data_IF_963402466777
#
_entry.id   IF_963402466777
#
_cell.length_a   1.000
_cell.length_b   1.000
_cell.length_c   1.000
_cell.angle_alpha   90.00
_cell.angle_beta   90.00
_cell.angle_gamma   90.00
#
_symmetry.space_group_name_H-M   'P 1'
#
loop_
_entity.id
_entity.type
_entity.pdbx_description
1 polymer ?
#
# COMPACT_ATOMS: atom_id res chain seq x y z
N UNK A 1 56.07 0.88 -11.32
CA UNK A 1 54.30 0.64 -11.46
C UNK A 1 53.29 -0.03 -11.45
N UNK A 2 53.58 -0.63 -10.47
CA UNK A 2 52.94 -2.15 -10.23
C UNK A 2 52.30 -2.23 -8.78
N UNK A 3 52.87 -1.28 -7.86
CA UNK A 3 52.82 -2.08 -6.27
C UNK A 3 51.78 -0.94 -5.91
N UNK A 4 51.23 0.61 -6.96
CA UNK A 4 50.08 1.05 -6.27
C UNK A 4 48.73 1.01 -6.96
N UNK A 5 48.58 -0.33 -7.61
CA UNK A 5 47.54 -0.79 -8.24
C UNK A 5 46.74 -1.90 -7.28
N UNK A 6 47.35 -2.55 -6.49
CA UNK A 6 46.88 -3.49 -5.52
C UNK A 6 46.13 -2.43 -4.26
N UNK A 7 46.36 -1.69 -3.48
CA UNK A 7 45.81 -1.32 -2.50
C UNK A 7 44.48 -0.80 -2.96
N UNK A 8 44.11 -0.18 -3.96
CA UNK A 8 42.55 -0.31 -4.31
C UNK A 8 41.71 -0.89 -4.39
N UNK A 9 42.93 -2.44 -3.98
CA UNK A 9 40.68 -3.47 -4.36
C UNK A 9 40.77 -4.00 -2.84
N UNK A 10 41.69 -3.87 -2.13
CA UNK A 10 41.60 -4.34 -0.89
C UNK A 10 40.33 -3.45 0.19
N UNK A 11 40.55 -1.96 -0.26
CA UNK A 11 39.34 -1.46 0.49
C UNK A 11 37.41 -1.58 0.31
N UNK A 12 37.69 -2.75 -0.83
CA UNK A 12 36.35 -3.22 -1.37
C UNK A 12 35.98 -4.54 -0.26
N UNK A 13 36.41 -4.61 0.97
CA UNK A 13 36.00 -5.36 1.90
C UNK A 13 35.29 -4.56 2.54
N UNK A 14 33.66 -4.95 1.76
CA UNK A 14 32.08 -5.07 2.46
C UNK A 14 32.54 -4.94 3.82
N UNK A 15 32.15 -4.04 4.78
CA UNK A 15 32.20 -4.26 6.23
C UNK A 15 30.83 -4.59 6.29
N UNK A 16 30.16 -5.48 6.87
CA UNK A 16 28.86 -6.32 7.40
C UNK A 16 28.10 -5.69 7.93
N UNK A 17 27.97 -4.26 7.66
CA UNK A 17 27.48 -2.94 8.77
C UNK A 17 26.31 -2.66 8.29
N UNK A 18 25.46 -2.44 6.86
CA UNK A 18 24.00 -1.74 6.88
C UNK A 18 23.43 -3.01 6.17
N UNK A 19 23.64 -3.63 5.40
CA UNK A 19 23.31 -4.91 4.60
C UNK A 19 22.22 -5.44 6.16
N UNK A 20 23.25 -5.98 7.18
CA UNK A 20 22.79 -6.93 8.96
C UNK A 20 21.09 -6.29 9.07
N UNK A 21 21.60 -4.75 9.29
CA UNK A 21 20.66 -3.95 10.13
C UNK A 21 19.66 -3.43 9.29
N UNK A 22 19.20 -3.60 7.97
CA UNK A 22 18.13 -3.83 6.92
C UNK A 22 17.41 -5.20 6.92
N UNK A 23 18.01 -5.98 6.87
CA UNK A 23 17.32 -7.55 6.91
C UNK A 23 16.80 -7.78 8.34
N UNK A 24 17.34 -7.07 9.50
CA UNK A 24 16.53 -7.33 10.81
C UNK A 24 15.73 -6.36 10.80
N UNK A 25 15.03 -5.27 10.15
CA UNK A 25 14.17 -4.24 10.40
C UNK A 25 13.52 -5.17 9.33
N UNK A 26 13.33 -5.66 8.21
CA UNK A 26 12.63 -6.38 7.49
C UNK A 26 11.98 -7.68 8.14
N UNK A 27 13.03 -8.47 9.22
CA UNK A 27 12.41 -9.34 10.00
C UNK A 27 11.43 -9.01 11.07
N UNK A 28 11.91 -7.57 11.76
CA UNK A 28 11.10 -7.43 12.25
C UNK A 28 9.59 -6.55 12.23
N UNK A 29 9.52 -6.01 11.36
CA UNK A 29 8.12 -5.85 10.60
C UNK A 29 7.39 -7.23 10.07
N UNK A 30 8.12 -8.24 9.37
CA UNK A 30 7.55 -9.27 9.43
C UNK A 30 7.00 -9.88 10.82
N UNK A 31 7.58 -9.90 11.64
CA UNK A 31 7.36 -10.59 13.59
C UNK A 31 6.27 -9.66 14.14
N UNK A 32 6.37 -8.70 13.84
CA UNK A 32 5.20 -7.59 14.87
C UNK A 32 3.89 -8.04 14.18
N UNK A 33 4.06 -8.36 12.76
CA UNK A 33 2.66 -8.60 12.09
C UNK A 33 2.27 -10.12 12.35
N UNK A 34 2.83 -10.79 13.04
CA UNK A 34 2.64 -12.31 13.27
C UNK A 34 1.83 -12.00 14.70
N UNK A 35 2.13 -11.39 15.58
CA UNK A 35 2.03 -11.01 16.85
C UNK A 35 0.57 -11.05 17.12
N UNK A 36 0.01 -10.41 16.13
CA UNK A 36 -1.41 -9.67 16.46
C UNK A 36 -3.04 -10.83 15.77
N UNK A 37 -2.09 -11.81 15.03
CA UNK A 37 -3.06 -12.96 13.97
C UNK A 37 -2.99 -14.31 15.34
N UNK A 38 -1.93 -14.18 16.13
CA UNK A 38 -1.50 -15.50 17.14
C UNK A 38 -1.99 -16.23 17.92
N UNK A 39 -3.47 -15.32 18.40
CA UNK A 39 -4.33 -15.38 19.74
C UNK A 39 -5.72 -16.30 19.83
N UNK A 40 -6.24 -16.10 18.40
CA UNK A 40 -7.24 -17.08 18.25
C UNK A 40 -7.37 -18.30 17.46
N UNK A 41 -6.28 -19.03 17.39
CA UNK A 41 -5.59 -20.35 16.51
C UNK A 41 -5.25 -21.18 17.60
N UNK A 42 -5.45 -21.21 18.81
CA UNK A 42 -4.65 -22.43 19.86
C UNK A 42 -5.32 -23.14 20.86
N UNK A 43 -7.09 -22.92 20.32
CA UNK A 43 -7.88 -23.99 20.86
C UNK A 43 -8.98 -24.39 19.79
N UNK A 44 -8.49 -26.17 19.25
CA UNK A 44 -9.08 -26.19 18.18
C UNK A 44 -8.84 -27.57 17.82
N UNK A 45 -9.80 -29.22 18.90
CA UNK A 45 -8.43 -30.11 18.69
C UNK A 45 -8.63 -30.43 17.25
N UNK A 46 -7.76 -31.79 17.16
CA UNK A 46 -7.21 -32.69 16.23
C UNK A 46 -8.72 -33.85 15.89
N UNK A 47 -9.00 -33.70 14.57
CA UNK A 47 -9.65 -34.65 14.09
C UNK A 47 -9.66 -34.69 12.54
N UNK A 48 -8.71 -35.85 12.16
CA UNK A 48 -8.73 -35.87 10.64
C UNK A 48 -10.20 -36.00 9.65
N UNK A 49 -10.62 -35.27 8.79
CA UNK A 49 -11.30 -35.71 7.90
C UNK A 49 -11.14 -36.98 6.56
N UNK A 50 -12.38 -37.60 6.60
CA UNK A 50 -12.20 -38.88 5.38
C UNK A 50 -11.84 -38.28 4.54
N UNK A 51 -10.75 -39.39 3.39
CA UNK A 51 -10.67 -39.64 2.26
C UNK A 51 -12.56 -39.73 1.60
N UNK A 52 -12.29 -38.71 0.60
CA UNK A 52 -12.75 -39.14 -0.66
C UNK A 52 -14.24 -38.35 -1.20
N UNK A 53 -13.66 -37.30 -2.64
CA UNK A 53 -15.09 -37.45 -3.79
C UNK A 53 -13.98 -36.68 -4.62
N UNK A 54 -13.19 -37.53 -5.64
CA UNK A 54 -13.19 -36.62 -6.71
C UNK A 54 -14.34 -35.72 -7.29
N UNK A 55 -14.28 -34.51 -7.23
CA UNK A 55 -15.26 -33.30 -7.83
C UNK A 55 -14.26 -33.06 -8.99
N UNK A 56 -14.86 -33.24 -10.38
CA UNK A 56 -14.19 -32.42 -11.48
C UNK A 56 -14.41 -30.92 -11.30
N UNK A 57 -13.10 -30.44 -11.40
CA UNK A 57 -13.36 -28.73 -11.05
C UNK A 57 -13.34 -28.38 -12.27
N UNK A 58 -14.29 -27.48 -12.58
CA UNK A 58 -14.84 -26.99 -13.88
C UNK A 58 -14.11 -25.51 -13.23
N UNK A 59 -12.83 -25.29 -14.58
CA UNK A 59 -12.24 -23.97 -14.13
C UNK A 59 -12.91 -23.27 -14.49
N UNK A 60 -12.91 -21.98 -13.64
CA UNK A 60 -14.26 -21.07 -13.73
C UNK A 60 -13.75 -20.16 -14.88
N UNK A 61 -14.43 -20.15 -15.42
CA UNK A 61 -14.81 -19.02 -17.25
C UNK A 61 -14.03 -17.89 -17.09
N UNK A 62 -12.87 -17.60 -16.82
CA UNK A 62 -12.20 -15.87 -16.89
C UNK A 62 -13.08 -14.84 -17.43
N UNK A 63 -14.11 -14.17 -16.57
CA UNK A 63 -15.25 -13.27 -17.11
C UNK A 63 -13.53 -11.86 -16.80
N UNK A 64 -13.87 -11.10 -17.92
CA UNK A 64 -13.61 -9.62 -18.26
C UNK A 64 -13.97 -8.55 -17.11
N UNK A 65 -13.03 -8.30 -16.66
CA UNK A 65 -13.36 -7.08 -15.49
C UNK A 65 -14.49 -6.35 -16.06
N UNK A 66 -15.55 -5.92 -15.21
CA UNK A 66 -16.77 -4.64 -15.77
C UNK A 66 -16.26 -3.79 -14.81
N UNK A 67 -16.11 -2.76 -16.13
CA UNK A 67 -15.37 -1.55 -15.51
C UNK A 67 -16.66 -0.64 -15.37
N UNK A 68 -16.76 0.25 -14.13
CA UNK A 68 -17.49 0.89 -14.10
C UNK A 68 -17.07 2.12 -13.65
N UNK A 69 -17.76 3.42 -15.01
CA UNK A 69 -17.51 4.45 -15.50
C UNK A 69 -17.71 5.95 -14.12
N UNK A 70 -18.64 5.35 -13.44
CA UNK A 70 -19.47 6.36 -12.51
C UNK A 70 -18.03 6.40 -11.55
N UNK A 71 -17.18 5.20 -11.22
CA UNK A 71 -16.38 5.54 -10.07
C UNK A 71 -15.07 5.73 -10.84
N UNK A 72 -14.76 6.36 -11.85
CA UNK A 72 -13.25 6.66 -12.47
C UNK A 72 -12.91 7.90 -11.82
N UNK A 73 -11.67 7.67 -11.21
CA UNK A 73 -11.06 8.59 -10.27
C UNK A 73 -10.05 8.94 -10.99
N UNK A 74 -9.06 10.38 -11.09
CA UNK A 74 -7.77 10.89 -11.56
C UNK A 74 -6.74 11.02 -9.87
N UNK A 75 -6.02 10.80 -9.88
CA UNK A 75 -5.02 10.74 -8.88
C UNK A 75 -4.72 12.73 -8.28
N UNK A 76 -4.83 12.96 -7.34
CA UNK A 76 -4.98 14.08 -6.69
C UNK A 76 -6.06 15.07 -6.91
N UNK A 77 -6.98 14.76 -7.47
CA UNK A 77 -8.52 15.36 -7.49
C UNK A 77 -9.15 14.46 -6.81
N UNK A 78 -10.81 14.86 -6.72
CA UNK A 78 -11.85 14.84 -5.66
C UNK A 78 -11.93 15.76 -4.23
N UNK A 79 -12.35 15.79 -3.03
CA UNK A 79 -12.20 16.39 -2.31
C UNK A 79 -12.40 17.97 -2.05
N UNK A 80 -12.78 18.81 -0.72
CA UNK A 80 -12.95 19.98 -1.35
C UNK A 80 -12.62 21.10 -0.89
N UNK A 81 -10.95 20.87 -0.26
CA UNK A 81 -9.73 21.28 -0.14
C UNK A 81 -8.71 20.20 0.21
N UNK A 82 -7.70 20.88 0.56
CA UNK A 82 -6.09 19.87 0.57
C UNK A 82 -6.10 20.29 2.00
N UNK A 83 -4.86 19.20 2.53
CA UNK A 83 -4.60 19.31 3.87
C UNK A 83 -3.83 20.94 4.21
N UNK A 84 -4.19 21.58 5.30
CA UNK A 84 -3.11 22.56 6.13
C UNK A 84 -1.80 21.97 5.74
N UNK A 85 -1.35 20.67 5.79
CA UNK A 85 -0.18 20.00 6.56
C UNK A 85 0.85 19.82 5.27
N UNK A 86 -0.35 19.26 4.18
CA UNK A 86 0.12 18.81 2.65
C UNK A 86 -0.89 19.06 1.66
N UNK A 87 -0.10 20.70 1.29
CA UNK A 87 -1.37 21.10 0.28
C UNK A 87 -1.39 19.73 -0.96
N UNK A 88 -0.53 18.98 -1.18
CA UNK A 88 -0.69 17.96 -2.12
C UNK A 88 -1.44 17.22 -1.90
N UNK A 89 -2.33 16.79 -0.80
CA UNK A 89 -3.11 15.65 -0.39
C UNK A 89 -4.67 16.93 -0.34
N UNK A 90 -5.42 15.77 -1.21
CA UNK A 90 -6.87 16.11 -1.02
C UNK A 90 -7.39 16.18 0.51
N UNK A 91 -8.91 16.67 0.91
CA UNK A 91 -9.33 16.40 2.01
C UNK A 91 -10.44 16.83 1.85
N UNK A 92 -11.86 16.66 2.55
CA UNK A 92 -13.25 16.89 2.43
C UNK A 92 -13.85 16.53 1.57
N UNK A 93 -13.71 15.24 1.15
CA UNK A 93 -14.09 14.04 0.26
C UNK A 93 -15.77 14.16 0.33
N UNK A 94 -16.75 13.84 -0.21
CA UNK A 94 -17.91 13.36 -0.51
C UNK A 94 -18.36 12.31 0.52
N UNK A 95 -19.15 11.68 1.17
CA UNK A 95 -20.00 10.75 1.66
C UNK A 95 -20.04 9.72 0.84
N UNK A 96 -19.69 9.27 -0.34
CA UNK A 96 -20.01 8.73 -1.53
C UNK A 96 -19.31 7.07 -1.43
N UNK A 97 -19.38 6.09 -2.03
CA UNK A 97 -18.40 5.43 -2.63
C UNK A 97 -17.19 5.86 -3.49
N UNK A 98 -17.30 6.93 -4.29
CA UNK A 98 -16.57 7.37 -5.54
C UNK A 98 -15.32 8.77 -4.38
N UNK A 99 -15.82 9.01 -2.97
CA UNK A 99 -14.92 9.74 -2.16
C UNK A 99 -14.38 8.76 -1.54
N UNK A 100 -14.78 7.49 -1.14
CA UNK A 100 -14.55 7.17 -0.18
C UNK A 100 -12.65 6.28 -1.44
N UNK A 101 -13.13 6.06 -2.39
CA UNK A 101 -12.02 5.67 -3.61
C UNK A 101 -11.15 6.34 -3.73
N UNK A 102 -11.16 7.79 -3.87
CA UNK A 102 -10.47 9.00 -4.20
C UNK A 102 -9.66 9.18 -3.10
N UNK A 103 -10.75 9.23 -1.51
CA UNK A 103 -9.70 9.28 -0.63
C UNK A 103 -8.39 8.04 -0.38
N UNK A 104 -8.95 7.00 -0.70
CA UNK A 104 -8.01 5.72 -0.47
C UNK A 104 -6.72 5.97 -1.46
N UNK A 105 -6.68 6.55 -3.49
CA UNK A 105 -6.16 6.73 -3.98
C UNK A 105 -4.93 8.02 -3.59
N UNK A 106 -5.65 8.59 -3.37
CA UNK A 106 -4.78 10.36 -2.60
C UNK A 106 -3.81 9.58 -1.12
N UNK A 107 -4.36 9.60 -0.19
CA UNK A 107 -4.01 8.82 1.05
C UNK A 107 -2.63 8.04 0.93
N UNK A 108 -2.71 7.05 -0.15
CA UNK A 108 -1.41 6.24 -0.28
C UNK A 108 -0.35 7.07 -1.19
N UNK A 109 -0.24 8.20 -2.12
CA UNK A 109 0.57 9.08 -2.24
C UNK A 109 0.59 10.04 -0.97
N UNK A 110 -0.29 10.31 -0.12
CA UNK A 110 -0.35 11.67 1.25
C UNK A 110 0.94 10.65 2.18
N UNK A 111 0.65 9.22 2.01
CA UNK A 111 1.53 9.09 3.42
C UNK A 111 2.50 7.93 2.89
N UNK A 112 3.47 8.73 1.96
CA UNK A 112 4.59 7.82 1.31
C UNK A 112 5.41 8.47 2.39
N UNK A 113 6.25 7.60 3.38
CA UNK A 113 7.29 7.74 4.12
C UNK A 113 8.54 8.04 3.67
N UNK A 114 8.75 8.57 2.36
CA UNK A 114 9.90 9.11 1.36
C UNK A 114 9.22 10.41 1.31
N UNK A 115 8.43 10.65 1.78
CA UNK A 115 7.99 12.68 2.11
C UNK A 115 9.23 13.39 3.29
N UNK A 116 9.02 12.35 4.02
CA UNK A 116 9.85 13.00 5.36
C UNK A 116 11.39 12.35 5.52
N UNK A 117 11.87 11.58 4.69
CA UNK A 117 13.01 11.08 4.33
C UNK A 117 13.46 11.83 3.40
N UNK A 118 13.17 12.41 2.69
CA UNK A 118 13.47 13.27 1.15
C UNK A 118 13.66 14.94 1.97
N UNK A 119 12.40 15.06 2.67
CA UNK A 119 12.58 16.79 3.24
C UNK A 119 11.53 17.21 2.59
N UNK A 120 10.95 16.46 1.32
CA UNK A 120 9.55 17.43 1.06
C UNK A 120 8.80 17.48 2.37
N UNK A 121 8.55 16.63 3.03
CA UNK A 121 7.87 17.22 4.81
C UNK A 121 8.93 16.84 6.21
N UNK A 122 8.48 17.69 6.78
CA UNK A 122 9.54 17.37 8.00
C UNK A 122 9.18 15.97 8.90
N UNK A 123 9.66 15.14 9.64
CA UNK A 123 8.99 14.06 10.29
C UNK A 123 7.95 14.77 11.04
N UNK A 124 7.90 15.79 12.06
CA UNK A 124 6.36 16.13 12.57
C UNK A 124 5.28 16.95 11.91
N UNK A 125 5.78 16.72 10.83
CA UNK A 125 4.82 17.50 9.28
C UNK A 125 3.90 16.00 8.92
N UNK A 126 4.97 14.90 8.77
CA UNK A 126 4.38 13.75 8.17
C UNK A 126 4.16 12.99 9.34
N UNK A 127 4.08 12.93 10.54
CA UNK A 127 3.67 12.11 11.76
C UNK A 127 2.19 12.98 11.99
N UNK A 128 2.01 14.53 12.09
CA UNK A 128 0.35 15.18 12.07
C UNK A 128 -0.05 14.64 10.97
N UNK A 129 0.28 14.50 9.70
CA UNK A 129 -0.24 14.19 8.64
C UNK A 129 -1.12 13.08 8.46
N UNK A 130 0.04 12.04 9.17
CA UNK A 130 -0.80 10.29 9.70
C UNK A 130 -1.75 10.71 10.39
N UNK A 131 -1.43 11.26 11.55
CA UNK A 131 -2.87 11.75 12.90
C UNK A 131 -4.07 12.40 12.27
N UNK A 132 -3.98 13.19 10.90
CA UNK A 132 -5.08 14.35 10.14
C UNK A 132 -5.78 12.71 9.43
N UNK A 133 -5.22 12.28 8.78
CA UNK A 133 -5.93 11.09 7.97
C UNK A 133 -6.21 9.67 8.48
N UNK A 134 -5.74 9.63 9.52
CA UNK A 134 -6.39 8.21 10.57
C UNK A 134 -7.40 8.81 10.89
N UNK A 135 -8.48 7.80 11.53
CA UNK A 135 -9.22 7.70 12.82
C UNK A 135 -9.40 6.44 13.78
N UNK A 136 -10.14 6.89 14.69
CA UNK A 136 -10.47 5.61 15.76
C UNK A 136 -8.95 4.92 16.10
N UNK A 137 -9.31 3.89 16.78
CA UNK A 137 -8.01 3.36 17.46
C UNK A 137 -7.11 2.61 16.58
N UNK A 138 -7.51 3.01 14.85
CA UNK A 138 -5.91 2.85 14.42
C UNK A 138 -5.40 4.09 14.35
N UNK A 139 -5.94 5.60 14.47
CA UNK A 139 -4.95 6.58 14.74
C UNK A 139 -4.32 6.45 15.36
N UNK A 140 -4.09 6.19 17.05
CA UNK A 140 -2.99 6.42 17.74
C UNK A 140 -2.10 5.16 17.32
N UNK A 141 -2.32 3.53 16.85
CA UNK A 141 -1.09 3.07 16.40
C UNK A 141 -0.63 3.57 15.33
N UNK A 142 -1.26 4.49 13.98
CA UNK A 142 -0.74 4.39 12.82
C UNK A 142 0.68 5.77 13.41
N UNK A 143 -0.24 7.03 14.88
CA UNK A 143 1.05 7.59 14.79
C UNK A 143 2.19 7.32 15.74
N UNK A 144 1.77 5.58 16.42
CA UNK A 144 2.88 5.25 17.24
C UNK A 144 3.85 4.94 16.74
N UNK A 145 3.62 3.94 15.14
CA UNK A 145 4.10 3.28 14.31
C UNK A 145 4.61 4.35 13.11
N UNK A 146 4.10 5.42 13.24
CA UNK A 146 5.19 6.22 12.44
C UNK A 146 6.11 6.98 13.14
N UNK A 147 5.87 7.33 14.38
CA UNK A 147 6.68 8.06 15.48
C UNK A 147 8.13 7.06 15.64
N UNK A 148 8.24 5.81 15.87
CA UNK A 148 9.08 4.80 15.85
C UNK A 148 9.49 4.05 14.25
N UNK A 149 9.41 4.12 13.30
CA UNK A 149 9.57 4.09 11.83
C UNK A 149 10.96 5.53 11.90
N UNK A 150 10.12 6.88 11.96
CA UNK A 150 11.12 7.67 12.05
C UNK A 150 12.03 8.08 12.91
N UNK A 151 11.83 7.55 14.21
CA UNK A 151 13.36 7.31 15.43
C UNK A 151 14.16 6.41 14.49
N UNK A 152 13.65 5.38 13.80
CA UNK A 152 14.91 4.03 13.79
C UNK A 152 15.37 4.78 12.03
N UNK A 153 14.89 5.54 11.50
CA UNK A 153 15.32 6.22 10.57
C UNK A 153 16.11 7.45 10.65
N UNK A 154 15.97 8.19 11.70
CA UNK A 154 16.60 9.26 11.87
C UNK A 154 16.98 10.22 11.07
N UNK A 155 18.07 10.64 11.01
CA UNK A 155 18.40 11.93 9.84
C UNK A 155 18.34 11.35 8.62
N UNK A 156 18.55 9.87 8.59
CA UNK A 156 18.68 9.13 6.96
C UNK A 156 18.20 9.95 5.87
N UNK A 157 18.62 10.51 5.41
CA UNK A 157 18.08 10.81 3.91
C UNK A 157 18.04 10.15 2.55
N UNK A 158 16.91 9.90 1.79
CA UNK A 158 16.78 8.79 1.14
C UNK A 158 16.27 9.81 -0.34
N UNK A 159 16.77 9.50 -1.66
CA UNK A 159 16.07 9.90 -2.53
C UNK A 159 14.62 9.73 -2.47
N UNK A 160 13.44 10.72 -2.86
CA UNK A 160 12.39 10.81 -2.71
C UNK A 160 12.03 9.38 -3.93
N UNK A 161 11.50 8.36 -2.85
CA UNK A 161 10.39 7.70 -4.15
C UNK A 161 9.33 8.38 -5.02
N UNK A 162 8.73 7.06 -5.36
CA UNK A 162 7.37 7.34 -6.50
C UNK A 162 6.18 6.61 -6.06
N UNK A 163 5.05 6.54 -5.77
CA UNK A 163 3.86 6.36 -5.31
C UNK A 163 3.01 6.08 -6.82
N UNK A 164 3.18 5.29 -7.95
CA UNK A 164 1.84 5.23 -8.78
C UNK A 164 0.68 4.62 -8.66
N UNK A 165 -0.77 4.77 -8.25
CA UNK A 165 -1.47 4.38 -8.40
C UNK A 165 -2.27 4.24 -10.09
N UNK A 166 -1.93 5.76 -10.97
CA UNK A 166 -2.04 5.78 -12.38
C UNK A 166 -1.34 4.34 -13.07
N UNK A 167 -0.50 4.08 -12.73
CA UNK A 167 -0.06 2.87 -13.31
C UNK A 167 -1.02 1.02 -12.97
N UNK A 168 -2.08 1.14 -12.19
CA UNK A 168 -3.00 0.46 -11.85
C UNK A 168 -4.64 0.84 -11.74
N UNK A 169 -4.82 0.58 -10.83
CA UNK A 169 -6.56 0.79 -10.72
C UNK A 169 -7.10 0.79 -9.18
N UNK A 170 -7.95 0.50 -9.21
CA UNK A 170 -8.72 -0.42 -7.76
C UNK A 170 -9.91 -1.67 -7.72
N UNK A 171 -10.41 -2.54 -6.63
CA UNK A 171 -11.50 -2.85 -6.53
C UNK A 171 -12.04 -2.09 -4.97
N UNK A 172 -13.43 -2.08 -4.99
CA UNK A 172 -14.33 -1.85 -3.78
C UNK A 172 -14.62 -3.19 -3.44
N UNK A 173 -14.22 -3.94 -2.30
CA UNK A 173 -14.70 -4.76 -1.55
C UNK A 173 -16.41 -4.78 -1.07
N UNK A 174 -15.90 -3.55 -0.29
CA UNK A 174 -17.37 -2.99 0.36
C UNK A 174 -17.32 -1.87 0.62
N UNK A 175 -18.63 -0.93 0.56
CA UNK A 175 -18.85 0.64 0.64
C UNK A 175 -20.39 0.76 1.23
N UNK A 176 -20.59 1.36 1.90
CA UNK A 176 -21.47 2.23 2.62
C UNK A 176 -21.44 3.43 3.03
N UNK A 177 -22.40 4.39 2.34
CA UNK A 177 -21.92 5.83 1.74
C UNK A 177 -22.35 6.19 3.16
N UNK A 178 -21.57 7.16 3.76
CA UNK A 178 -21.56 7.97 4.44
C UNK A 178 -21.14 7.38 6.08
N UNK A 179 -20.44 5.45 5.87
CA UNK A 179 -20.11 4.99 6.87
C UNK A 179 -18.58 4.23 7.16
N UNK A 180 -18.52 3.46 5.90
CA UNK A 180 -17.53 2.54 5.94
C UNK A 180 -17.41 2.21 4.05
N UNK A 181 -15.68 1.90 4.05
CA UNK A 181 -15.73 1.33 2.72
C UNK A 181 -14.02 0.51 2.92
N UNK A 182 -13.88 -0.64 1.94
CA UNK A 182 -12.45 -0.95 2.02
C UNK A 182 -12.59 -0.98 0.43
N UNK A 183 -11.42 -0.32 0.00
CA UNK A 183 -10.27 -0.34 -1.55
C UNK A 183 -9.07 -0.87 -1.44
N UNK A 184 -8.81 -1.43 -2.53
CA UNK A 184 -8.02 -2.29 -2.95
C UNK A 184 -7.38 -1.69 -4.08
N UNK A 185 -6.24 -1.05 -3.83
CA UNK A 185 -5.44 -0.74 -5.30
C UNK A 185 -4.41 -1.40 -5.49
N UNK A 186 -4.10 -1.60 -6.81
CA UNK A 186 -2.90 -1.85 -7.57
C UNK A 186 -1.89 -0.65 -7.79
N UNK A 187 -1.14 -0.29 -7.33
CA UNK A 187 -0.14 0.89 -7.32
C UNK A 187 1.46 0.42 -8.30
N UNK A 188 1.85 1.33 -8.50
CA UNK A 188 3.07 0.72 -8.94
C UNK A 188 4.06 1.80 -7.96
N UNK A 189 5.29 1.39 -7.30
CA UNK A 189 6.11 2.07 -6.50
C UNK A 189 7.58 2.07 -6.67
N UNK A 190 7.86 3.19 -6.44
CA UNK A 190 10.12 2.95 -6.77
C UNK A 190 10.26 3.31 -5.12
N UNK A 191 10.97 2.70 -4.33
CA UNK A 191 11.35 3.38 -3.17
C UNK A 191 12.22 3.99 -3.12
N UNK A 192 13.70 3.78 -4.36
CA UNK A 192 14.53 4.43 -4.13
C UNK A 192 15.12 5.74 -5.31
N UNK A 193 14.03 6.07 -5.87
CA UNK A 193 13.91 7.11 -6.75
C UNK A 193 14.71 6.75 -8.41
N UNK A 194 14.97 5.42 -8.57
CA UNK A 194 16.11 4.98 -9.50
C UNK A 194 15.03 4.85 -10.80
N UNK A 195 13.58 5.44 -10.96
CA UNK A 195 12.63 4.65 -11.94
C UNK A 195 12.37 3.19 -12.29
N UNK A 196 12.97 2.70 -11.28
CA UNK A 196 12.50 1.15 -11.23
C UNK A 196 11.17 0.72 -10.38
N UNK A 197 10.23 0.48 -10.66
CA UNK A 197 9.02 0.41 -10.36
C UNK A 197 8.44 -1.09 -10.28
N UNK A 198 8.19 -1.36 -8.78
CA UNK A 198 7.10 -2.98 -8.72
C UNK A 198 5.87 -2.25 -8.70
N UNK A 199 5.15 -3.57 -8.85
CA UNK A 199 3.61 -3.91 -8.78
C UNK A 199 3.27 -4.25 -7.10
N UNK A 200 2.33 -3.19 -6.32
CA UNK A 200 1.96 -4.02 -5.18
C UNK A 200 0.24 -3.62 -4.99
N UNK A 201 -0.32 -4.16 -4.19
CA UNK A 201 -1.54 -4.19 -3.63
C UNK A 201 -1.65 -3.32 -1.90
N UNK A 202 -2.54 -2.13 -2.25
CA UNK A 202 -2.49 -1.69 -0.62
C UNK A 202 -4.29 -2.01 -0.58
N UNK A 203 -4.17 -2.51 0.44
CA UNK A 203 -5.77 -2.81 1.00
C UNK A 203 -6.26 -1.24 2.11
N UNK A 204 -6.76 -0.66 2.17
CA UNK A 204 -7.04 0.93 3.19
C UNK A 204 -8.44 0.37 3.09
N UNK A 205 -9.01 0.29 4.54
CA UNK A 205 -10.17 0.35 5.58
C UNK A 205 -10.53 1.78 5.82
N UNK A 206 -11.55 2.07 5.33
CA UNK A 206 -11.91 3.33 5.25
C UNK A 206 -13.32 4.06 6.44
N UNK A 207 -13.52 5.10 7.15
CA UNK A 207 -14.41 5.15 8.09
C UNK A 207 -14.95 6.83 7.24
N UNK A 208 -16.24 7.05 7.16
CA UNK A 208 -16.90 8.76 7.42
C UNK A 208 -16.39 8.95 8.79
N UNK A 209 -15.55 10.33 8.99
CA UNK A 209 -15.44 10.43 10.69
C UNK A 209 -15.08 11.89 10.44
N UNK A 210 -15.74 12.62 11.14
CA UNK A 210 -15.05 14.13 11.41
C UNK A 210 -15.37 15.83 9.98
N UNK A 211 -16.53 14.84 9.00
CA UNK A 211 -16.80 15.22 7.66
C UNK A 211 -15.84 14.75 6.63
N UNK A 212 -15.14 13.82 6.69
CA UNK A 212 -14.34 13.27 5.73
C UNK A 212 -14.12 11.58 5.60
N UNK A 213 -13.46 10.83 4.62
CA UNK A 213 -13.18 9.92 4.83
C UNK A 213 -11.70 9.46 5.47
N UNK A 214 -11.58 8.98 6.44
CA UNK A 214 -10.24 8.73 7.17
C UNK A 214 -9.92 6.90 7.17
N UNK A 215 -8.69 7.06 7.35
CA UNK A 215 -8.25 5.65 7.20
C UNK A 215 -8.46 5.08 9.00
N UNK A 216 -8.95 3.79 8.17
CA UNK A 216 -9.26 3.06 9.90
C UNK A 216 -8.78 1.37 9.64
N UNK A 217 -7.88 1.30 9.20
CA UNK A 217 -7.33 0.69 8.68
C UNK A 217 -6.15 -0.06 7.29
N UNK A 218 -5.53 -0.80 7.42
CA UNK A 218 -4.89 -0.93 6.31
C UNK A 218 -4.29 -2.77 6.56
N UNK A 219 -3.97 -2.99 5.32
CA UNK A 219 -3.73 -4.46 5.56
C UNK A 219 -3.22 -4.79 3.97
N UNK A 220 -2.53 -5.72 3.54
CA UNK A 220 -2.53 -6.68 2.34
C UNK A 220 -3.51 -7.38 1.66
N UNK A 221 -3.43 -7.12 0.40
CA UNK A 221 -4.62 -7.58 -0.27
C UNK A 221 -4.19 -8.90 -1.87
N UNK A 222 -4.50 -10.01 -1.72
CA UNK A 222 -3.88 -10.57 -3.28
C UNK A 222 -4.57 -9.43 -4.24
N UNK A 223 -3.64 -9.83 -5.30
CA UNK A 223 -3.79 -8.61 -6.84
C UNK A 223 -5.19 -9.94 -7.17
N UNK A 224 -5.58 -8.97 -8.19
CA UNK A 224 -6.31 -9.86 -9.29
C UNK A 224 -6.42 -10.40 -10.43
N UNK A 225 -5.17 -10.12 -10.38
CA UNK A 225 -4.10 -11.06 -11.33
C UNK A 225 -2.43 -11.38 -11.00
N UNK A 226 -2.08 -12.37 -11.42
CA UNK A 226 -0.41 -12.18 -11.45
C UNK A 226 0.10 -10.80 -11.40
N UNK A 227 1.21 -10.07 -10.86
CA UNK A 227 1.60 -8.88 -10.92
C UNK A 227 3.05 -9.12 -11.71
N UNK A 228 3.86 -8.61 -12.42
CA UNK A 228 5.02 -8.96 -12.76
C UNK A 228 6.35 -8.69 -11.82
N UNK A 229 6.88 -9.66 -12.18
CA UNK A 229 7.74 -10.33 -10.81
C UNK A 229 9.29 -9.43 -10.50
N UNK A 230 9.31 -8.43 -11.92
CA UNK A 230 10.42 -7.63 -11.34
C UNK A 230 10.07 -5.99 -11.85
N UNK A 231 11.39 -5.32 -11.98
CA UNK A 231 10.76 -3.92 -11.97
C UNK A 231 10.50 -3.55 -13.64
N UNK A 232 9.74 -2.58 -13.66
CA UNK A 232 9.13 -1.90 -14.45
C UNK A 232 9.57 -0.52 -14.71
N UNK A 233 9.60 -0.20 -16.25
CA UNK A 233 10.07 1.78 -16.48
C UNK A 233 9.24 2.17 -16.79
N UNK A 234 7.70 1.64 -17.54
CA UNK A 234 6.88 2.16 -18.18
C UNK A 234 5.57 1.33 -17.30
N UNK A 235 4.20 1.85 -17.07
CA UNK A 235 2.52 0.90 -16.83
C UNK A 235 2.86 -0.44 -17.88
N UNK A 236 2.79 -1.74 -16.95
CA UNK A 236 1.97 -2.79 -17.71
C UNK A 236 1.29 -3.21 -18.46
N UNK A 237 1.15 -3.43 -19.92
CA UNK A 237 -0.07 -3.27 -20.76
C UNK A 237 -0.96 -4.31 -19.97
N UNK A 238 -0.24 -5.28 -19.37
CA UNK A 238 -0.86 -6.58 -18.53
C UNK A 238 -1.88 -6.43 -17.28
N UNK A 239 -1.34 -5.63 -16.63
CA UNK A 239 -1.98 -5.11 -15.65
C UNK A 239 -3.10 -3.92 -15.80
N UNK A 240 -2.66 -3.00 -17.23
CA UNK A 240 -3.49 -2.34 -17.28
C UNK A 240 -5.23 -2.20 -17.88
N UNK A 241 -4.61 -4.47 -18.93
CA UNK A 241 -5.70 -4.37 -19.50
C UNK A 241 -6.53 -5.61 -18.50
N UNK A 242 -6.11 -5.72 -16.80
CA UNK A 242 -6.70 -6.91 -16.76
C UNK A 242 -7.43 -6.08 -15.19
N UNK A 243 -6.75 -5.21 -14.66
CA UNK A 243 -6.93 -4.65 -13.82
C UNK A 243 -7.07 -2.92 -14.04
N UNK A 244 -7.63 -2.62 -15.32
CA UNK A 244 -7.45 -1.11 -15.97
C UNK A 244 -7.00 0.04 -15.51
N UNK A 245 -6.95 1.31 -15.93
CA UNK A 245 -6.13 2.14 -15.78
C UNK A 245 -7.40 3.14 -15.05
N UNK A 246 -7.29 3.31 -13.54
CA UNK A 246 -7.90 4.30 -12.92
C UNK A 246 -9.41 4.54 -12.68
N UNK A 247 -10.07 3.09 -13.07
CA UNK A 247 -11.34 2.88 -13.22
C UNK A 247 -11.66 1.52 -12.45
N UNK A 248 -13.19 1.29 -11.50
CA UNK A 248 -13.34 0.12 -10.98
C UNK A 248 -12.88 -1.42 -11.55
N UNK A 249 -12.31 -2.39 -10.93
CA UNK A 249 -12.93 -3.54 -11.28
C UNK A 249 -13.54 -4.15 -10.42
N UNK A 250 -14.89 -4.56 -11.12
CA UNK A 250 -15.55 -5.29 -10.05
C UNK A 250 -14.44 -7.08 -9.62
N UNK A 251 -14.38 -7.45 -8.54
CA UNK A 251 -14.21 -8.49 -8.39
C UNK A 251 -14.93 -10.45 -9.21
N UNK A 252 -14.21 -10.83 -9.45
CA UNK A 252 -14.82 -12.55 -9.20
C UNK A 252 -15.46 -12.88 -8.29
N UNK A 253 -16.79 -12.46 -8.38
CA UNK A 253 -17.76 -13.56 -7.36
C UNK A 253 -17.97 -14.94 -8.49
N UNK A 254 -17.40 -15.69 -7.35
CA UNK A 254 -17.47 -17.24 -8.25
C UNK A 254 -19.68 -17.23 -8.41
N UNK A 255 -19.38 -17.74 -9.22
CA UNK A 255 -21.26 -17.86 -9.29
C UNK A 255 -21.92 -18.64 -8.11
N UNK A 256 -22.68 -18.60 -7.53
CA UNK A 256 -23.15 -19.71 -6.76
C UNK A 256 -23.96 -20.54 -6.85
#
# INVERSE_FOLDING_TARGET
MSELRDEQRERRRLRPGPIIAVLAVLVLVLLGVVGVLGANALFGDDEPPPEGQQTSSSAPTSQKPVVRQDLHVVVGEGGSTTSDIDASVPVGYEPTCKGAVQAATNYLIGLDYTKATSGELSQDEYVALTKELTTGDHQEAAVTSTQEMLDQLGDTKSPRGSIRPDWGGFAVKECTEGQSATVQIVHAYDYWGEGEYYYGVSSTSLTWADGDWKISGTGRAEAPTALPEGPVTEPDDEVLTLVGTHTQWENYEPAS
#
